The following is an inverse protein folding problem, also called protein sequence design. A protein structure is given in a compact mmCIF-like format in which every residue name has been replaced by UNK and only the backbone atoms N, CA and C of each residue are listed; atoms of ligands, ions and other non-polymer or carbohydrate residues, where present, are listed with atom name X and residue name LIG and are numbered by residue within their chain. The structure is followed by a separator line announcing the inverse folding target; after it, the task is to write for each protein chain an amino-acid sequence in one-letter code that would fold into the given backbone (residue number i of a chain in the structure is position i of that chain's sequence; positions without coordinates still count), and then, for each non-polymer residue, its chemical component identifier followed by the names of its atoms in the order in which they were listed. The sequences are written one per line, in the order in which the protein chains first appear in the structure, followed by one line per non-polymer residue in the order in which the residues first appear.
data_IF_146502832793
#
_entry.id   IF_146502832793
#
_cell.length_a   1.000
_cell.length_b   1.000
_cell.length_c   1.000
_cell.angle_alpha   90.00
_cell.angle_beta   90.00
_cell.angle_gamma   90.00
#
_symmetry.space_group_name_H-M   'P 1'
#
loop_
_entity.id
_entity.type
_entity.pdbx_description
1 polymer ?
#
# COMPACT_ATOMS: atom_id res chain seq x y z
N UNK A 1 -31.02 52.07 4.73
CA UNK A 1 -30.14 51.00 5.47
C UNK A 1 -30.73 49.53 5.38
N UNK A 2 -31.68 49.62 5.32
CA UNK A 2 -32.28 47.90 5.18
C UNK A 2 -31.68 47.61 3.56
N UNK A 3 -31.86 47.72 2.47
CA UNK A 3 -31.94 47.42 1.50
C UNK A 3 -30.05 46.92 0.76
N UNK A 4 -29.41 47.69 1.95
CA UNK A 4 -27.55 47.56 1.42
C UNK A 4 -27.50 45.90 1.95
N UNK A 5 -27.95 45.40 3.49
CA UNK A 5 -27.96 44.15 4.05
C UNK A 5 -28.77 43.06 3.32
N UNK A 6 -29.91 43.42 2.38
CA UNK A 6 -30.63 42.38 1.71
C UNK A 6 -29.30 41.44 0.15
N UNK A 7 -28.51 42.88 -0.08
CA UNK A 7 -27.74 42.46 -1.11
C UNK A 7 -25.79 41.57 -0.95
N UNK A 8 -26.09 41.78 0.32
CA UNK A 8 -24.64 41.56 1.29
C UNK A 8 -25.08 40.04 1.41
N UNK A 9 -26.17 39.50 1.83
CA UNK A 9 -26.86 38.01 2.06
C UNK A 9 -27.07 37.72 1.15
N UNK A 10 -27.20 38.36 -0.47
CA UNK A 10 -27.42 37.40 -1.44
C UNK A 10 -26.28 37.17 -2.08
N UNK A 11 -24.99 37.61 -1.81
CA UNK A 11 -23.80 37.94 -2.32
C UNK A 11 -22.53 36.38 -1.57
N UNK A 12 -23.23 36.90 -0.57
CA UNK A 12 -22.65 35.99 0.28
C UNK A 12 -23.23 34.10 0.27
N UNK A 13 -24.39 33.86 -0.48
CA UNK A 13 -25.32 32.44 -0.47
C UNK A 13 -24.27 32.11 -1.75
N UNK A 14 -24.11 32.88 -2.39
CA UNK A 14 -23.38 32.61 -4.05
C UNK A 14 -22.07 32.06 -3.69
N UNK A 15 -21.25 32.37 -2.51
CA UNK A 15 -19.86 31.39 -2.26
C UNK A 15 -20.11 30.34 -1.19
N UNK A 16 -21.61 29.36 -1.55
CA UNK A 16 -21.61 28.13 -1.09
C UNK A 16 -21.87 27.57 -1.70
N UNK A 17 -22.06 27.80 -3.15
CA UNK A 17 -22.11 26.94 -4.25
C UNK A 17 -20.64 26.31 -5.09
N UNK A 18 -19.74 26.59 -4.40
CA UNK A 18 -18.51 25.98 -4.80
C UNK A 18 -18.62 24.58 -4.88
N UNK A 19 -19.34 23.84 -5.84
CA UNK A 19 -19.28 22.67 -6.36
C UNK A 19 -18.24 21.89 -6.91
N UNK A 20 -17.43 21.07 -5.51
CA UNK A 20 -16.37 20.36 -5.96
C UNK A 20 -16.78 19.59 -7.07
N UNK A 21 -16.04 19.51 -8.35
CA UNK A 21 -15.95 18.18 -9.00
C UNK A 21 -15.38 17.02 -8.28
N UNK A 22 -15.77 16.26 -8.00
CA UNK A 22 -15.46 14.93 -7.61
C UNK A 22 -14.51 14.21 -8.77
N UNK A 23 -13.69 14.12 -8.87
CA UNK A 23 -13.14 13.16 -10.40
C UNK A 23 -13.60 11.78 -10.07
N UNK A 24 -14.57 10.89 -10.81
CA UNK A 24 -14.69 9.85 -10.39
C UNK A 24 -14.14 8.50 -10.16
N UNK A 25 -12.84 9.01 -10.44
CA UNK A 25 -11.66 8.30 -9.96
C UNK A 25 -10.66 8.85 -9.35
N UNK A 26 -10.20 8.68 -8.28
CA UNK A 26 -8.99 9.16 -7.41
C UNK A 26 -8.08 8.29 -7.08
N UNK A 27 -6.76 8.54 -6.95
CA UNK A 27 -5.93 7.54 -6.17
C UNK A 27 -5.19 8.35 -5.11
N UNK A 28 -5.25 7.75 -3.78
CA UNK A 28 -4.34 8.40 -2.77
C UNK A 28 -2.69 7.77 -2.75
N UNK A 29 -2.36 8.59 -2.16
CA UNK A 29 -1.29 8.31 -1.42
C UNK A 29 -1.30 8.55 0.06
N UNK A 30 -0.36 7.56 0.55
CA UNK A 30 0.00 7.81 2.18
C UNK A 30 1.04 6.51 2.58
N UNK A 31 1.18 6.61 3.78
CA UNK A 31 2.60 6.18 4.74
C UNK A 31 1.36 5.45 5.94
N UNK A 32 2.09 4.01 5.83
CA UNK A 32 1.79 3.08 7.41
C UNK A 32 3.01 2.48 8.23
N UNK A 33 2.86 2.40 9.06
CA UNK A 33 3.93 1.81 9.64
C UNK A 33 3.85 0.85 10.80
N UNK A 34 4.16 -0.25 11.06
CA UNK A 34 4.27 -1.12 11.93
C UNK A 34 5.47 -1.10 12.67
N UNK A 35 5.12 -0.51 14.19
CA UNK A 35 6.15 -0.59 15.18
C UNK A 35 7.06 -1.48 16.38
N UNK A 36 8.03 -2.10 16.35
CA UNK A 36 8.18 -3.18 17.30
C UNK A 36 7.79 -4.37 16.74
N UNK A 37 8.47 -5.14 17.14
CA UNK A 37 7.41 -6.84 17.19
C UNK A 37 8.63 -7.74 18.28
N UNK A 38 7.78 -9.28 18.09
CA UNK A 38 8.62 -10.03 19.16
C UNK A 38 8.25 -11.64 18.31
N UNK A 39 9.65 -12.24 18.98
CA UNK A 39 9.50 -13.45 18.48
C UNK A 39 10.23 -14.21 19.13
N UNK A 40 9.41 -15.19 20.12
CA UNK A 40 10.04 -15.96 21.10
C UNK A 40 10.49 -15.05 22.19
N UNK A 41 11.57 -14.94 22.41
CA UNK A 41 11.91 -14.46 23.73
C UNK A 41 12.87 -13.28 23.15
N UNK A 42 12.28 -12.63 22.10
CA UNK A 42 13.50 -11.28 21.39
C UNK A 42 12.35 -10.57 21.27
N UNK A 43 12.80 -8.94 21.49
CA UNK A 43 11.80 -8.20 21.05
C UNK A 43 12.49 -7.12 20.77
N UNK A 44 11.92 -5.97 19.46
CA UNK A 44 12.67 -5.02 19.26
C UNK A 44 11.82 -3.83 18.70
N UNK A 45 12.10 -2.40 18.51
CA UNK A 45 11.13 -1.45 18.65
C UNK A 45 11.69 -0.83 17.00
N UNK A 46 12.28 -1.41 16.61
CA UNK A 46 12.31 -1.14 14.54
C UNK A 46 11.18 -0.82 14.36
N UNK A 47 10.63 -0.06 12.98
CA UNK A 47 9.02 -0.25 12.40
C UNK A 47 9.51 -0.67 11.03
N UNK A 48 8.98 -1.40 10.94
CA UNK A 48 8.37 -1.41 9.06
C UNK A 48 7.40 -0.49 8.96
N UNK A 49 8.23 0.10 7.66
CA UNK A 49 7.72 1.32 7.36
C UNK A 49 6.92 0.76 5.84
N UNK A 50 5.58 1.41 5.13
CA UNK A 50 5.24 1.13 3.87
C UNK A 50 4.49 2.10 3.63
N UNK A 51 4.94 2.35 2.05
CA UNK A 51 4.59 3.23 1.20
C UNK A 51 2.55 2.61 0.76
N UNK A 52 1.59 3.74 1.31
CA UNK A 52 0.48 2.69 0.87
C UNK A 52 -0.31 3.87 -0.69
N UNK A 53 -0.98 2.87 -1.59
CA UNK A 53 -1.33 4.12 -2.56
C UNK A 53 -2.98 2.84 -2.62
N UNK A 54 -4.11 3.58 -3.10
CA UNK A 54 -5.45 3.38 -2.72
C UNK A 54 -5.70 4.11 -4.09
N UNK A 55 -6.66 3.51 -4.87
CA UNK A 55 -7.19 3.19 -5.81
C UNK A 55 -9.30 3.69 -5.49
N UNK A 56 -9.53 4.89 -5.48
CA UNK A 56 -11.14 4.93 -5.20
C UNK A 56 -11.86 5.31 -6.29
N UNK A 57 -12.95 4.73 -6.20
CA UNK A 57 -14.12 5.34 -7.53
C UNK A 57 -15.24 5.87 -6.33
N UNK A 58 -15.20 7.24 -7.06
CA UNK A 58 -16.40 8.09 -5.44
C UNK A 58 -15.56 8.40 -4.71
N UNK A 59 -16.85 7.63 -3.61
CA UNK A 59 -16.31 7.43 -2.36
C UNK A 59 -16.06 5.91 -1.99
N UNK A 60 -15.73 5.31 -2.82
CA UNK A 60 -15.59 3.92 -2.94
C UNK A 60 -13.82 3.34 -3.27
N UNK A 61 -13.32 2.95 -1.77
CA UNK A 61 -12.19 2.28 -2.18
C UNK A 61 -12.28 0.57 -3.03
N UNK A 62 -11.85 0.63 -4.55
CA UNK A 62 -11.56 -0.41 -5.05
C UNK A 62 -10.78 -1.34 -4.82
N UNK A 63 -9.34 -1.06 -4.81
CA UNK A 63 -8.08 -1.74 -4.37
C UNK A 63 -6.90 -0.47 -3.44
N UNK A 64 -6.19 -1.39 -2.74
CA UNK A 64 -5.69 -0.96 -1.61
C UNK A 64 -4.35 -1.65 -1.80
N UNK A 65 -2.46 -1.24 -2.00
CA UNK A 65 -1.93 -1.59 -1.76
C UNK A 65 -0.49 -1.03 -0.51
N UNK A 66 -0.14 -1.36 0.49
CA UNK A 66 0.99 -1.13 1.29
C UNK A 66 2.34 -1.82 0.14
N UNK A 67 3.63 -0.83 0.07
CA UNK A 67 4.34 -1.77 -0.40
C UNK A 67 5.59 -1.19 0.37
N UNK A 68 6.13 -2.09 1.26
CA UNK A 68 7.86 -1.70 1.94
C UNK A 68 9.07 -2.72 1.47
N UNK A 69 10.20 -2.00 1.46
CA UNK A 69 11.54 -2.79 1.03
C UNK A 69 11.99 -3.83 2.26
N UNK A 70 11.81 -4.47 2.00
CA UNK A 70 12.26 -5.54 3.07
C UNK A 70 14.34 -5.53 3.58
N UNK A 71 14.56 -4.94 4.80
CA UNK A 71 16.05 -4.86 4.81
C UNK A 71 16.51 -6.52 5.42
N UNK A 72 17.11 -7.35 4.98
CA UNK A 72 17.70 -8.40 6.15
C UNK A 72 18.39 -8.35 7.05
N UNK A 73 19.19 -6.98 7.36
CA UNK A 73 19.26 -6.41 9.01
C UNK A 73 18.29 -5.96 9.63
N UNK A 74 17.23 -5.73 9.19
CA UNK A 74 16.00 -5.97 10.00
C UNK A 74 15.62 -6.89 11.50
N UNK A 75 15.51 -6.58 12.17
CA UNK A 75 15.34 -7.92 13.27
C UNK A 75 13.58 -8.52 12.75
N UNK A 76 13.04 -7.84 11.81
CA UNK A 76 11.59 -8.70 11.48
C UNK A 76 11.84 -9.89 10.61
N UNK A 77 13.12 -10.06 10.25
CA UNK A 77 14.13 -11.00 9.81
C UNK A 77 13.58 -12.02 10.47
N UNK A 78 13.31 -12.33 11.87
CA UNK A 78 13.12 -13.64 12.93
C UNK A 78 11.91 -13.60 12.24
N UNK A 79 11.10 -12.87 11.62
CA UNK A 79 9.58 -13.93 11.76
C UNK A 79 10.05 -15.23 10.15
N UNK A 80 10.77 -14.85 9.38
CA UNK A 80 11.27 -15.72 8.55
C UNK A 80 11.13 -16.76 9.14
N UNK A 81 10.85 -17.86 8.11
CA UNK A 81 11.54 -19.47 7.88
C UNK A 81 12.87 -19.13 7.29
N UNK A 82 13.65 -20.48 7.78
CA UNK A 82 14.55 -20.45 6.64
C UNK A 82 14.92 -20.48 5.25
N UNK A 83 13.35 -21.25 4.68
CA UNK A 83 13.59 -21.39 3.66
C UNK A 83 13.08 -19.78 2.39
N UNK A 84 12.33 -19.16 3.46
CA UNK A 84 11.92 -17.87 2.90
C UNK A 84 13.15 -16.73 3.14
N UNK A 85 14.05 -16.72 4.46
CA UNK A 85 14.98 -16.36 3.98
C UNK A 85 15.93 -16.64 2.81
N UNK A 86 16.20 -18.28 2.66
CA UNK A 86 17.28 -18.22 1.28
C UNK A 86 16.15 -17.77 0.24
N UNK A 87 14.77 -17.79 -0.03
CA UNK A 87 14.34 -16.92 -1.34
C UNK A 87 14.76 -15.23 -1.25
N UNK A 88 14.53 -14.55 -0.28
CA UNK A 88 14.92 -13.37 0.00
C UNK A 88 16.49 -12.78 -0.33
N UNK A 89 17.38 -13.63 0.50
CA UNK A 89 18.72 -13.25 -0.02
C UNK A 89 18.99 -13.67 -1.63
N UNK A 90 18.69 -14.43 -2.61
CA UNK A 90 18.52 -14.53 -3.90
C UNK A 90 18.31 -13.05 -4.73
N UNK A 91 17.28 -12.52 -4.11
CA UNK A 91 17.14 -11.69 -4.72
C UNK A 91 17.96 -10.30 -4.62
N UNK A 92 18.19 -9.50 -5.38
CA UNK A 92 18.68 -8.14 -5.59
C UNK A 92 18.37 -6.66 -4.95
N UNK A 93 16.64 -7.20 -5.01
CA UNK A 93 15.32 -5.98 -4.66
C UNK A 93 14.36 -6.95 -3.98
N UNK A 94 13.49 -6.77 -3.12
CA UNK A 94 12.90 -7.82 -2.74
C UNK A 94 11.89 -6.55 -1.59
N UNK A 95 10.87 -6.85 -1.84
CA UNK A 95 9.66 -5.94 -1.44
C UNK A 95 8.28 -7.06 -0.88
N UNK A 96 7.79 -6.38 0.51
CA UNK A 96 6.50 -6.45 0.97
C UNK A 96 5.78 -6.00 0.09
N UNK A 97 4.46 -6.77 -0.08
CA UNK A 97 3.15 -6.45 0.27
C UNK A 97 2.07 -6.65 0.69
N UNK A 98 1.03 -5.79 0.53
CA UNK A 98 -0.38 -6.38 1.19
C UNK A 98 -1.39 -5.59 0.49
N UNK A 99 -1.94 -6.48 -0.22
CA UNK A 99 -2.80 -5.94 -1.12
C UNK A 99 -4.76 -6.25 -0.56
N UNK A 100 -5.53 -5.27 -0.59
CA UNK A 100 -6.45 -5.34 -0.54
C UNK A 100 -7.20 -5.05 -2.02
N UNK A 101 -8.50 -5.63 -2.24
CA UNK A 101 -9.30 -5.80 -3.19
C UNK A 101 -10.98 -5.86 -2.84
N UNK A 102 -12.14 -4.79 -3.08
CA UNK A 102 -12.73 -4.93 -2.60
C UNK A 102 -13.84 -5.30 -3.60
N UNK A 103 -13.79 -5.60 -4.86
CA UNK A 103 -14.64 -6.42 -5.88
C UNK A 103 -13.73 -6.20 -6.69
N UNK A 104 -12.96 -7.70 -6.80
CA UNK A 104 -12.51 -8.95 -7.41
C UNK A 104 -12.73 -8.51 -8.83
N UNK A 105 -13.93 -8.40 -9.27
CA UNK A 105 -14.34 -8.78 -10.88
C UNK A 105 -14.15 -7.45 -11.79
N UNK A 106 -13.85 -6.08 -10.45
CA UNK A 106 -12.68 -4.81 -11.06
C UNK A 106 -11.47 -4.78 -11.31
N UNK A 107 -11.08 -4.71 -10.32
CA UNK A 107 -9.80 -4.70 -9.89
C UNK A 107 -9.31 -6.07 -9.20
N UNK A 108 -8.68 -6.88 -9.81
CA UNK A 108 -8.19 -7.84 -8.80
C UNK A 108 -6.85 -8.02 -8.59
N UNK A 109 -6.37 -8.72 -7.14
CA UNK A 109 -4.93 -8.65 -6.93
C UNK A 109 -4.56 -9.35 -8.47
N UNK A 110 -4.85 -9.71 -8.49
CA UNK A 110 -3.93 -10.92 -10.62
C UNK A 110 -3.29 -9.62 -11.44
N UNK A 111 -4.59 -8.88 -11.33
CA UNK A 111 -3.95 -7.31 -12.11
C UNK A 111 -2.89 -6.37 -11.69
N UNK A 112 -3.11 -6.36 -10.24
CA UNK A 112 -1.58 -6.04 -9.23
C UNK A 112 -0.29 -7.07 -9.56
N UNK A 113 -0.43 -8.02 -9.53
CA UNK A 113 0.48 -8.75 -9.34
C UNK A 113 0.99 -8.81 -10.85
N UNK A 114 0.03 -9.12 -12.05
CA UNK A 114 1.03 -8.89 -13.61
C UNK A 114 1.53 -7.38 -13.43
N UNK A 115 1.11 -5.74 -12.94
CA UNK A 115 2.09 -4.91 -12.97
C UNK A 115 2.96 -5.27 -12.34
N UNK A 116 3.50 -5.87 -11.02
CA UNK A 116 4.94 -6.38 -10.42
C UNK A 116 5.55 -6.72 -11.00
N UNK A 117 4.79 -7.96 -12.12
CA UNK A 117 5.67 -8.78 -13.01
C UNK A 117 5.90 -8.24 -14.47
N UNK A 118 5.82 -6.76 -15.03
CA UNK A 118 5.99 -6.14 -15.20
C UNK A 118 6.96 -5.20 -15.33
N UNK A 119 6.79 -4.59 -14.06
CA UNK A 119 8.07 -4.09 -13.04
C UNK A 119 9.92 -4.97 -13.26
N UNK A 120 9.69 -5.87 -13.45
CA UNK A 120 10.43 -7.03 -12.96
C UNK A 120 10.70 -8.13 -11.50
N UNK A 121 9.70 -8.19 -10.66
CA UNK A 121 9.03 -8.76 -10.11
C UNK A 121 8.39 -10.04 -10.02
N UNK A 122 9.08 -11.06 -9.56
CA UNK A 122 8.17 -12.03 -9.50
C UNK A 122 7.62 -12.64 -8.19
N UNK A 123 6.32 -13.02 -8.16
CA UNK A 123 6.03 -13.20 -6.21
C UNK A 123 6.68 -14.62 -6.31
N UNK A 124 6.70 -13.95 -4.86
CA UNK A 124 7.10 -15.33 -3.26
C UNK A 124 6.36 -15.46 -2.70
N UNK A 125 5.93 -16.15 -1.77
CA UNK A 125 4.94 -16.63 -0.89
C UNK A 125 5.97 -16.05 0.45
N UNK A 126 5.13 -16.12 1.36
CA UNK A 126 5.78 -15.72 2.79
C UNK A 126 4.78 -15.96 3.73
N UNK A 127 4.93 -17.03 3.97
CA UNK A 127 3.52 -18.00 4.72
C UNK A 127 3.77 -17.65 6.55
N UNK A 128 5.10 -18.23 6.73
CA UNK A 128 5.47 -17.84 8.16
C UNK A 128 5.78 -16.36 8.47
N UNK A 129 6.08 -15.41 7.70
CA UNK A 129 6.39 -14.17 7.82
C UNK A 129 4.80 -13.49 8.21
N UNK A 130 3.39 -14.30 7.35
CA UNK A 130 2.17 -14.24 6.87
C UNK A 130 1.32 -14.02 8.48
N UNK A 131 1.99 -15.06 9.03
CA UNK A 131 1.75 -15.57 9.92
C UNK A 131 1.82 -14.54 10.97
N UNK A 132 3.13 -14.48 11.47
CA UNK A 132 3.44 -13.21 12.52
C UNK A 132 3.05 -11.97 12.40
N UNK A 133 2.62 -11.58 10.96
CA UNK A 133 2.51 -10.22 10.67
C UNK A 133 0.41 -10.22 11.34
N UNK A 134 0.04 -11.21 10.60
CA UNK A 134 -1.48 -11.38 10.96
C UNK A 134 -1.84 -11.28 12.59
N UNK A 135 -0.75 -11.69 13.42
CA UNK A 135 -0.46 -11.51 14.79
C UNK A 135 -0.30 -10.41 15.33
N UNK A 136 0.29 -9.73 14.62
CA UNK A 136 1.09 -8.48 15.38
C UNK A 136 -0.45 -7.04 15.69
N UNK A 137 -0.24 -6.33 16.74
CA UNK A 137 -1.37 -5.46 17.22
C UNK A 137 -1.50 -5.01 16.41
N UNK A 138 -0.94 -3.68 15.53
CA UNK A 138 -0.37 -2.76 14.51
C UNK A 138 -1.37 -3.41 12.93
N UNK A 139 -1.27 -4.57 13.24
CA UNK A 139 -2.17 -5.37 11.44
C UNK A 139 -3.64 -5.22 12.07
N UNK A 140 -4.04 -5.74 12.98
CA UNK A 140 -5.75 -5.27 13.83
C UNK A 140 -6.10 -3.96 13.74
N UNK A 141 -5.12 -3.04 14.41
CA UNK A 141 -5.23 -1.63 14.51
C UNK A 141 -5.21 -0.70 13.46
N UNK A 142 -5.00 -1.53 11.90
CA UNK A 142 -5.12 -0.86 10.89
C UNK A 142 -5.99 -1.35 10.12
N UNK A 143 -6.34 -2.21 10.67
CA UNK A 143 -7.83 -3.15 9.42
C UNK A 143 -7.18 -3.77 8.47
N UNK A 144 -5.95 -4.49 8.89
CA UNK A 144 -5.76 -5.46 7.66
C UNK A 144 -6.04 -6.67 7.36
N UNK A 145 -7.06 -6.91 7.80
CA UNK A 145 -7.45 -8.55 8.06
C UNK A 145 -8.13 -8.85 6.70
N UNK A 146 -8.52 -8.01 6.23
CA UNK A 146 -9.03 -8.47 4.56
C UNK A 146 -7.77 -8.42 3.46
N UNK A 147 -6.54 -7.64 3.79
CA UNK A 147 -5.84 -7.53 3.17
C UNK A 147 -4.20 -9.19 2.98
N UNK A 148 -4.42 -8.93 2.05
CA UNK A 148 -3.29 -10.94 1.12
C UNK A 148 -2.06 -9.67 1.46
N UNK A 149 -1.19 -11.19 1.65
CA UNK A 149 0.34 -10.73 1.16
C UNK A 149 1.02 -11.34 0.66
N UNK A 150 2.03 -10.80 -0.11
CA UNK A 150 2.67 -11.24 -1.35
C UNK A 150 4.28 -10.69 -0.88
N UNK A 151 5.16 -11.83 -1.38
CA UNK A 151 6.63 -11.29 -1.58
C UNK A 151 6.89 -11.07 -2.98
N UNK A 152 7.94 -10.16 -3.42
CA UNK A 152 8.00 -9.34 -4.68
C UNK A 152 9.69 -9.54 -4.90
N UNK A 153 9.81 -10.14 -5.75
CA UNK A 153 11.42 -10.39 -5.81
C UNK A 153 12.08 -10.04 -7.49
N UNK A 154 12.96 -9.23 -6.75
CA UNK A 154 13.90 -8.93 -8.70
C UNK A 154 15.46 -9.09 -8.39
N UNK A 155 15.11 -10.37 -9.07
CA UNK A 155 16.56 -11.37 -9.64
C UNK A 155 17.70 -10.72 -10.36
N UNK A 156 16.71 -10.13 -11.75
CA UNK A 156 17.40 -9.78 -12.62
C UNK A 156 17.72 -8.66 -12.64
N UNK A 157 17.23 -7.49 -11.76
CA UNK A 157 17.92 -6.01 -11.79
C UNK A 157 18.70 -5.56 -11.70
N UNK A 158 19.05 -4.36 -11.74
CA UNK A 158 20.84 -3.73 -11.47
C UNK A 158 20.76 -3.57 -9.90
N UNK A 159 19.60 -3.57 -9.10
CA UNK A 159 20.07 -3.10 -7.75
C UNK A 159 18.47 -2.57 -7.29
N UNK A 160 18.51 -1.57 -6.52
CA UNK A 160 17.10 -1.21 -5.69
C UNK A 160 16.42 -0.65 -6.73
N UNK A 161 15.14 -1.03 -7.00
CA UNK A 161 13.99 0.34 -7.68
C UNK A 161 13.21 0.85 -7.53
N UNK A 162 13.44 2.43 -7.14
CA UNK A 162 13.27 3.27 -6.66
C UNK A 162 11.50 3.71 -6.72
N UNK A 163 11.76 3.37 -8.22
CA UNK A 163 10.06 3.61 -8.63
C UNK A 163 9.21 2.62 -9.02
N UNK A 164 8.09 2.08 -8.90
CA UNK A 164 7.19 0.76 -9.52
C UNK A 164 5.73 1.62 -10.06
N UNK A 165 5.95 1.74 -11.67
CA UNK A 165 4.46 2.56 -12.03
C UNK A 165 3.59 1.35 -12.44
N UNK A 166 2.29 1.66 -11.45
CA UNK A 166 0.70 0.69 -11.44
C UNK A 166 -0.11 1.38 -12.29
N UNK A 167 -0.31 0.88 -13.70
CA UNK A 167 -1.81 0.74 -14.39
C UNK A 167 -2.47 -0.34 -14.12
N UNK A 168 -3.91 0.54 -13.51
CA UNK A 168 -5.45 -0.32 -13.29
C UNK A 168 -6.30 -0.38 -13.93
N UNK A 169 -7.37 -0.46 -14.80
CA UNK A 169 -8.26 -0.36 -15.37
C UNK A 169 -9.13 1.01 -15.03
N UNK A 170 -9.16 1.84 -15.91
CA UNK A 170 -9.99 3.03 -15.44
C UNK A 170 -9.55 3.83 -14.33
N UNK A 171 -7.78 3.71 -13.96
CA UNK A 171 -7.53 4.89 -12.87
C UNK A 171 -6.39 5.33 -14.14
N UNK A 172 -5.79 6.55 -13.93
CA UNK A 172 -4.05 6.61 -14.12
C UNK A 172 -3.15 6.11 -13.41
N UNK A 173 -2.20 5.68 -14.24
CA UNK A 173 -1.01 5.25 -13.49
C UNK A 173 -0.71 5.97 -12.18
N UNK A 174 -0.11 4.94 -11.39
CA UNK A 174 0.40 5.60 -10.32
C UNK A 174 1.53 5.03 -10.17
N UNK A 175 2.47 5.93 -9.34
CA UNK A 175 3.50 5.86 -9.26
C UNK A 175 4.23 5.83 -7.30
N UNK A 176 4.71 4.79 -6.99
CA UNK A 176 5.21 4.36 -5.77
C UNK A 176 6.75 4.14 -5.83
N UNK A 177 6.96 5.44 -4.81
CA UNK A 177 8.09 5.91 -4.86
C UNK A 177 8.79 4.82 -3.56
N UNK A 178 9.94 4.26 -3.63
CA UNK A 178 10.47 3.44 -2.34
C UNK A 178 11.57 3.79 -2.16
N UNK A 179 11.89 5.37 -1.68
CA UNK A 179 12.54 6.26 -1.23
C UNK A 179 13.19 5.13 0.16
#
# INVERSE_FOLDING_TARGET
MAQFFSFFIFFSMCFLFSCSTLTKQLIDYGDFSMNGGVYKNQRWSGSLRFKRVSWFHEFSMFFDVNVTRFDIKSPFVNWLSADELAEINACKDFLITLSYAADEEKISQRMFLDEMARNGFDKIMLPNFETHLKLHPDFDRSSLSLYKLYGHCNKNGSGPVENITIGLPGFSEANILLN
#
